data_IF_452844503469
#
_entry.id   IF_452844503469
#
_cell.length_a   1.000
_cell.length_b   1.000
_cell.length_c   1.000
_cell.angle_alpha   90.00
_cell.angle_beta   90.00
_cell.angle_gamma   90.00
#
_symmetry.space_group_name_H-M   'P 1'
#
loop_
_entity.id
_entity.type
_entity.pdbx_description
1 polymer ?
#
# COMPACT_ATOMS: atom_id res chain seq x y z
N UNK A 1 15.78 -1.33 10.57
CA UNK A 1 14.76 0.01 11.59
C UNK A 1 14.05 0.56 10.36
N UNK A 2 12.45 1.09 10.84
CA UNK A 2 11.83 1.97 10.14
C UNK A 2 11.71 2.67 10.86
N UNK A 3 12.30 3.71 9.42
CA UNK A 3 12.85 5.48 9.94
C UNK A 3 11.74 5.64 10.02
N UNK A 4 10.13 6.15 9.17
CA UNK A 4 9.49 6.84 9.35
C UNK A 4 7.82 5.99 9.50
N UNK A 5 7.15 5.38 10.43
CA UNK A 5 6.25 5.22 10.86
C UNK A 5 5.61 6.18 10.22
N UNK A 6 4.31 5.44 9.68
CA UNK A 6 3.02 5.79 9.12
C UNK A 6 3.25 7.55 8.46
N UNK A 7 4.32 7.68 8.39
CA UNK A 7 4.52 8.94 7.14
C UNK A 7 5.83 8.79 6.09
N UNK A 8 5.06 7.74 5.55
CA UNK A 8 6.18 7.04 3.57
C UNK A 8 5.50 7.48 2.94
N UNK A 9 4.41 8.18 2.48
CA UNK A 9 3.77 8.15 1.46
C UNK A 9 3.68 9.63 1.08
N UNK A 10 4.73 10.28 -0.01
CA UNK A 10 5.20 11.35 -0.91
C UNK A 10 4.08 11.59 -1.46
N UNK A 11 3.29 10.93 -2.12
CA UNK A 11 2.31 11.84 -3.31
C UNK A 11 1.51 10.30 -3.49
N UNK A 12 0.17 10.60 -3.89
CA UNK A 12 -1.16 9.52 -4.37
C UNK A 12 -1.88 9.94 -5.64
N UNK A 13 -1.98 9.71 -6.53
CA UNK A 13 -3.25 10.34 -7.53
C UNK A 13 -4.34 9.39 -7.72
N UNK A 14 -5.41 9.80 -8.29
CA UNK A 14 -6.35 8.97 -8.37
C UNK A 14 -7.06 9.31 -9.88
N UNK A 15 -7.51 8.03 -10.82
CA UNK A 15 -7.55 7.91 -12.20
C UNK A 15 -9.20 8.98 -11.86
N UNK A 16 -9.50 9.79 -12.98
CA UNK A 16 -10.80 10.87 -12.91
C UNK A 16 -10.80 11.37 -14.46
N UNK A 17 -11.84 10.92 -14.88
CA UNK A 17 -12.56 11.93 -15.62
C UNK A 17 -11.00 11.60 -17.01
N UNK A 18 -10.50 10.54 -17.14
CA UNK A 18 -9.34 9.95 -18.87
C UNK A 18 -8.02 10.74 -17.78
N UNK A 19 -8.04 11.30 -16.98
CA UNK A 19 -6.50 11.76 -16.42
C UNK A 19 -6.17 11.21 -14.93
N UNK A 20 -4.89 11.26 -14.39
CA UNK A 20 -4.26 10.84 -13.37
C UNK A 20 -4.30 12.31 -12.53
N UNK A 21 -5.02 12.60 -11.50
CA UNK A 21 -5.71 13.60 -10.57
C UNK A 21 -5.02 13.58 -9.03
N UNK A 22 -4.19 14.31 -8.26
CA UNK A 22 -3.98 14.36 -7.03
C UNK A 22 -4.97 13.96 -6.18
N UNK A 23 -4.67 13.37 -5.39
CA UNK A 23 -6.00 12.69 -4.23
C UNK A 23 -6.30 13.51 -3.70
N UNK A 24 -7.57 13.87 -3.77
CA UNK A 24 -7.95 14.95 -2.81
C UNK A 24 -8.48 14.46 -0.85
N UNK A 25 -7.47 14.90 0.17
CA UNK A 25 -7.79 13.88 1.52
C UNK A 25 -9.65 14.44 1.79
N UNK A 26 -10.50 15.40 1.38
CA UNK A 26 -11.56 15.67 1.42
C UNK A 26 -12.55 14.98 1.17
N UNK A 27 -12.45 14.07 -0.10
CA UNK A 27 -13.46 13.21 -0.76
C UNK A 27 -13.18 12.04 -0.20
N UNK A 28 -14.99 11.52 -0.41
CA UNK A 28 -15.08 10.33 -0.10
C UNK A 28 -14.78 9.09 -1.40
N UNK A 29 -14.34 7.96 -1.30
CA UNK A 29 -13.85 7.12 -2.54
C UNK A 29 -14.06 6.14 -2.02
N UNK A 30 -15.27 5.40 -3.46
CA UNK A 30 -15.50 3.87 -2.83
C UNK A 30 -14.49 2.91 -3.38
N UNK A 31 -13.85 2.23 -2.99
CA UNK A 31 -12.48 1.01 -2.87
C UNK A 31 -13.18 -0.28 -3.12
N UNK A 32 -12.78 -0.81 -4.03
CA UNK A 32 -12.79 -2.33 -4.07
C UNK A 32 -11.58 -3.11 -3.45
N UNK A 33 -12.12 -3.82 -2.57
CA UNK A 33 -11.11 -5.03 -1.53
C UNK A 33 -11.58 -6.01 -1.64
N UNK A 34 -11.06 -6.79 -1.27
CA UNK A 34 -11.25 -8.27 -1.16
C UNK A 34 -11.49 -8.51 0.46
N UNK A 35 -12.33 -9.42 0.68
CA UNK A 35 -13.12 -9.95 2.09
C UNK A 35 -12.49 -9.56 3.39
N UNK A 36 -10.90 -10.69 3.04
CA UNK A 36 -10.15 -10.62 4.18
C UNK A 36 -9.74 -9.20 4.90
N UNK A 37 -9.29 -7.99 3.81
CA UNK A 37 -8.96 -7.07 3.67
C UNK A 37 -10.28 -6.05 4.64
N UNK A 38 -10.87 -6.01 3.41
CA UNK A 38 -12.72 -5.44 4.57
C UNK A 38 -12.71 -5.81 5.87
N UNK A 39 -12.24 -7.25 6.38
CA UNK A 39 -12.12 -7.78 7.26
C UNK A 39 -11.15 -7.40 8.48
N UNK A 40 -10.29 -6.36 8.13
CA UNK A 40 -9.38 -5.92 8.57
C UNK A 40 -8.01 -6.72 8.86
N UNK A 41 -7.99 -7.61 8.15
CA UNK A 41 -6.53 -8.47 7.80
C UNK A 41 -5.28 -7.38 7.50
N UNK A 42 -4.00 -7.92 7.58
CA UNK A 42 -2.80 -7.60 8.07
C UNK A 42 -3.07 -6.27 8.63
N UNK A 43 -3.54 -6.22 9.23
CA UNK A 43 -3.73 -4.55 10.29
C UNK A 43 -4.74 -3.29 9.51
N UNK A 44 -5.49 -4.07 8.72
CA UNK A 44 -6.48 -3.13 7.87
C UNK A 44 -7.54 -2.59 8.87
N UNK A 45 -6.97 -2.21 9.98
CA UNK A 45 -8.64 -1.94 10.38
C UNK A 45 -9.12 -0.52 10.78
N UNK A 46 -8.69 -0.09 9.66
CA UNK A 46 -9.11 1.53 9.81
C UNK A 46 -10.95 1.11 8.61
N UNK A 47 -11.06 -0.15 8.61
CA UNK A 47 -11.89 -0.56 7.63
C UNK A 47 -13.23 -0.80 8.72
N UNK A 48 -12.51 -1.26 10.02
CA UNK A 48 -13.41 -1.06 10.71
C UNK A 48 -13.92 -0.72 11.68
N UNK A 49 -14.05 0.83 11.13
CA UNK A 49 -14.58 1.95 11.64
C UNK A 49 -16.18 1.72 11.60
N UNK A 50 -16.94 2.27 12.70
CA UNK A 50 -18.39 2.77 12.27
C UNK A 50 -19.30 3.20 11.10
N UNK A 51 -18.23 4.24 10.47
CA UNK A 51 -18.54 5.69 9.63
C UNK A 51 -18.23 4.82 8.83
N UNK A 52 -17.43 3.44 8.04
CA UNK A 52 -17.17 3.26 6.89
C UNK A 52 -18.66 2.12 6.64
N UNK A 53 -19.52 3.05 5.24
CA UNK A 53 -19.97 1.98 4.43
C UNK A 53 -19.27 0.75 3.82
N UNK A 54 -20.02 -0.23 3.84
CA UNK A 54 -19.70 -1.49 3.03
C UNK A 54 -20.45 -2.21 2.60
N UNK A 55 -20.00 -2.61 1.18
CA UNK A 55 -21.18 -3.67 0.39
C UNK A 55 -20.81 -4.49 0.07
N UNK A 56 -20.87 -6.13 0.64
CA UNK A 56 -20.11 -7.11 0.12
C UNK A 56 -20.87 -8.10 -1.55
N UNK A 57 -20.24 -7.95 -2.47
CA UNK A 57 -20.34 -8.16 -3.55
C UNK A 57 -20.82 -9.52 -4.05
N UNK A 58 -20.71 -10.43 -2.92
CA UNK A 58 -21.37 -12.07 -2.91
C UNK A 58 -20.44 -12.81 -3.91
N UNK A 59 -18.97 -11.91 -4.35
CA UNK A 59 -18.92 -12.91 -5.54
C UNK A 59 -16.99 -13.30 -4.89
N UNK A 60 -16.88 -14.49 -5.67
CA UNK A 60 -15.76 -15.19 -5.25
C UNK A 60 -14.78 -14.46 -6.18
N UNK A 61 -13.11 -14.21 -5.34
CA UNK A 61 -12.33 -13.77 -6.42
C UNK A 61 -11.65 -14.36 -7.47
N UNK A 62 -11.83 -15.76 -7.36
CA UNK A 62 -11.38 -16.65 -8.35
C UNK A 62 -12.49 -17.04 -9.40
N UNK A 63 -13.46 -16.24 -9.21
CA UNK A 63 -14.63 -16.41 -10.49
C UNK A 63 -14.21 -15.34 -10.97
N UNK A 64 -13.99 -14.28 -10.25
CA UNK A 64 -13.91 -12.63 -10.63
C UNK A 64 -12.71 -12.86 -12.19
N UNK A 65 -11.78 -13.44 -11.43
CA UNK A 65 -10.21 -13.34 -12.36
C UNK A 65 -10.68 -13.93 -13.46
N UNK A 66 -11.04 -15.74 -13.54
CA UNK A 66 -11.94 -16.51 -14.50
C UNK A 66 -12.71 -15.64 -15.65
N UNK A 67 -13.70 -15.06 -14.88
CA UNK A 67 -14.48 -14.05 -15.98
C UNK A 67 -13.84 -13.04 -16.53
N UNK A 68 -12.74 -12.62 -16.06
CA UNK A 68 -11.99 -11.40 -16.96
C UNK A 68 -11.48 -12.25 -17.94
N UNK A 69 -10.46 -13.51 -17.25
CA UNK A 69 -9.80 -13.56 -18.59
C UNK A 69 -10.51 -14.57 -19.94
N UNK A 70 -11.61 -15.25 -19.39
CA UNK A 70 -12.45 -15.67 -20.71
C UNK A 70 -12.67 -14.29 -21.09
N UNK A 71 -13.43 -13.28 -20.74
CA UNK A 71 -13.86 -12.14 -21.82
C UNK A 71 -12.89 -11.47 -22.46
N UNK A 72 -11.56 -11.72 -21.84
CA UNK A 72 -10.52 -10.48 -22.76
C UNK A 72 -9.52 -11.77 -23.05
N UNK A 73 -9.68 -12.92 -23.24
CA UNK A 73 -8.74 -13.78 -24.00
C UNK A 73 -7.23 -13.99 -23.65
N UNK A 74 -6.38 -13.33 -24.55
CA UNK A 74 -5.19 -13.46 -24.04
C UNK A 74 -5.09 -11.99 -23.16
N UNK A 75 -4.25 -12.49 -21.83
CA UNK A 75 -3.52 -11.61 -21.07
C UNK A 75 -2.51 -11.59 -20.95
N UNK A 76 -1.92 -9.67 -21.21
CA UNK A 76 -0.47 -9.39 -21.13
C UNK A 76 -0.43 -8.09 -20.29
N UNK A 77 -0.46 -8.33 -19.17
CA UNK A 77 -0.36 -6.96 -17.87
C UNK A 77 1.52 -6.56 -17.61
N UNK A 78 1.26 -5.26 -18.25
CA UNK A 78 2.35 -4.56 -18.03
C UNK A 78 2.65 -4.07 -16.78
N UNK A 79 4.36 -3.21 -16.33
CA UNK A 79 4.47 -2.34 -15.38
C UNK A 79 4.18 -1.47 -15.42
N UNK A 80 3.71 -0.77 -15.16
CA UNK A 80 2.52 0.60 -15.42
C UNK A 80 2.95 1.43 -14.10
N UNK A 81 3.95 1.50 -13.49
CA UNK A 81 4.32 2.74 -12.76
C UNK A 81 3.24 3.20 -11.49
N UNK A 82 2.80 2.46 -11.57
CA UNK A 82 1.54 2.51 -10.42
C UNK A 82 1.92 2.52 -9.10
N UNK A 83 2.94 2.15 -8.35
CA UNK A 83 3.73 2.14 -7.37
C UNK A 83 5.06 2.24 -7.67
N UNK A 84 5.24 3.51 -7.08
CA UNK A 84 7.21 3.92 -6.59
C UNK A 84 7.62 4.21 -5.42
N UNK A 85 8.73 3.72 -5.41
CA UNK A 85 9.30 3.97 -4.23
C UNK A 85 10.69 5.06 -4.37
N UNK A 86 10.25 5.74 -3.40
CA UNK A 86 11.09 6.74 -3.08
C UNK A 86 12.56 6.70 -2.91
N UNK A 87 13.60 6.86 -2.68
CA UNK A 87 15.25 6.58 -2.66
C UNK A 87 15.03 6.15 -1.39
N UNK A 88 15.65 4.92 -0.99
CA UNK A 88 16.16 3.87 0.03
C UNK A 88 16.99 5.68 0.37
N UNK A 89 16.96 5.69 1.94
CA UNK A 89 18.61 6.27 2.27
C UNK A 89 19.84 5.26 2.05
N UNK A 90 20.44 6.01 1.19
CA UNK A 90 21.89 5.40 1.33
C UNK A 90 22.32 5.20 2.51
N UNK A 91 22.34 4.00 3.42
CA UNK A 91 23.43 4.74 4.51
C UNK A 91 24.71 4.32 3.93
N UNK A 92 24.92 5.42 4.33
CA UNK A 92 27.06 5.53 3.42
C UNK A 92 28.06 4.60 4.51
N UNK A 93 29.16 4.08 4.18
CA UNK A 93 29.64 3.92 5.19
C UNK A 93 30.55 3.83 6.49
N UNK A 94 30.06 5.94 6.77
CA UNK A 94 30.31 5.89 7.59
C UNK A 94 29.18 5.86 8.88
N UNK A 95 28.14 5.74 8.53
CA UNK A 95 27.36 5.75 9.33
C UNK A 95 26.96 4.10 10.00
N UNK A 96 28.15 3.55 9.27
CA UNK A 96 27.90 2.07 10.10
C UNK A 96 28.57 1.75 11.04
N UNK A 97 30.10 2.63 11.01
CA UNK A 97 30.82 2.75 11.98
C UNK A 97 30.25 3.22 13.41
N UNK A 98 29.74 4.35 13.39
CA UNK A 98 28.83 5.10 14.58
C UNK A 98 27.75 4.30 15.75
N UNK A 99 27.23 3.45 14.76
CA UNK A 99 26.01 2.27 15.67
C UNK A 99 27.12 1.21 16.12
N UNK A 100 28.02 0.77 15.05
CA UNK A 100 28.84 -0.28 16.02
C UNK A 100 29.34 -0.13 17.28
N UNK A 101 30.32 1.25 17.22
CA UNK A 101 30.65 1.69 18.59
C UNK A 101 29.43 2.06 19.69
N UNK A 102 28.11 2.65 20.00
CA UNK A 102 27.39 2.60 20.51
C UNK A 102 26.70 1.74 21.21
N UNK A 103 26.63 0.19 20.40
CA UNK A 103 26.21 -1.11 20.83
C UNK A 103 27.40 -1.28 21.50
N UNK A 104 28.60 -1.87 21.39
CA UNK A 104 29.72 -1.75 22.27
C UNK A 104 29.86 -1.14 23.38
N UNK A 105 29.19 -0.01 23.60
CA UNK A 105 29.57 0.95 25.14
C UNK A 105 27.91 0.29 25.69
N UNK A 106 27.14 -0.07 24.92
CA UNK A 106 25.84 -0.60 25.82
C UNK A 106 25.65 -1.84 26.91
N UNK A 107 26.94 -2.91 26.23
CA UNK A 107 27.15 -4.16 26.48
C UNK A 107 27.98 -3.92 27.76
N UNK A 108 28.58 -2.96 28.15
CA UNK A 108 29.79 -2.71 29.40
C UNK A 108 28.75 -1.79 30.34
N UNK A 109 27.80 -1.36 30.40
CA UNK A 109 27.29 -1.05 31.80
C UNK A 109 26.11 -2.14 32.34
#
# INVERSE_FOLDING_TARGET
KITNPGSRIVSAEVYRNGSWVPLDSSATYTVLVNGWTASGGDGHYIFLKEDISKENTTTVTTDILASYIQRHGTISPQVEGRINFGESPVISSSDKAVQSERESLICLQ
#
